data_IF_872608872133
#
_entry.id   IF_872608872133
#
_cell.length_a   1.000
_cell.length_b   1.000
_cell.length_c   1.000
_cell.angle_alpha   90.00
_cell.angle_beta   90.00
_cell.angle_gamma   90.00
#
_symmetry.space_group_name_H-M   'P 1'
#
loop_
_entity.id
_entity.type
_entity.pdbx_description
1 polymer ?
#
# COMPACT_ATOMS: atom_id res chain seq x y z
N UNK A 1 -22.34 11.68 -23.83
CA UNK A 1 -21.68 12.05 -23.01
C UNK A 1 -22.32 11.42 -21.67
N UNK A 2 -23.32 11.46 -21.48
CA UNK A 2 -24.70 11.03 -20.58
C UNK A 2 -24.12 9.26 -20.38
N UNK A 3 -24.01 8.89 -21.41
CA UNK A 3 -23.76 7.48 -22.05
C UNK A 3 -22.62 7.20 -21.18
N UNK A 4 -21.47 8.05 -21.20
CA UNK A 4 -19.90 7.92 -20.71
C UNK A 4 -20.05 8.18 -19.28
N UNK A 5 -20.61 8.99 -18.59
CA UNK A 5 -20.92 9.27 -17.47
C UNK A 5 -21.83 7.96 -16.57
N UNK A 6 -22.22 7.19 -17.31
CA UNK A 6 -23.09 6.28 -16.58
C UNK A 6 -21.88 5.04 -16.81
N UNK A 7 -21.65 4.85 -17.68
CA UNK A 7 -20.67 4.10 -18.01
C UNK A 7 -19.07 4.36 -16.94
N UNK A 8 -18.94 5.61 -16.93
CA UNK A 8 -17.69 6.25 -16.29
C UNK A 8 -17.41 5.72 -14.98
N UNK A 9 -18.74 5.25 -14.17
CA UNK A 9 -19.21 4.85 -12.77
C UNK A 9 -18.09 3.67 -12.70
N UNK A 10 -18.53 3.33 -13.38
CA UNK A 10 -18.11 1.31 -13.57
C UNK A 10 -16.91 1.19 -14.11
N UNK A 11 -16.53 2.13 -15.17
CA UNK A 11 -14.91 2.39 -16.03
C UNK A 11 -14.29 3.22 -14.77
N UNK A 12 -14.91 4.25 -14.19
CA UNK A 12 -13.26 4.07 -13.01
C UNK A 12 -13.60 3.20 -11.70
N UNK A 13 -14.52 2.78 -11.57
CA UNK A 13 -13.95 1.77 -10.20
C UNK A 13 -13.15 0.53 -11.01
N UNK A 14 -13.28 -0.08 -12.04
CA UNK A 14 -12.26 -0.90 -13.38
C UNK A 14 -11.18 -0.35 -12.96
N UNK A 15 -10.87 0.89 -13.06
CA UNK A 15 -9.70 1.54 -13.59
C UNK A 15 -8.55 1.69 -12.35
N UNK A 16 -9.45 1.74 -11.47
CA UNK A 16 -8.99 1.99 -9.70
C UNK A 16 -8.63 1.01 -9.60
N UNK A 17 -9.23 -0.11 -9.00
CA UNK A 17 -9.11 -1.64 -9.06
C UNK A 17 -7.71 -2.30 -9.80
N UNK A 18 -7.67 -1.85 -11.10
CA UNK A 18 -6.53 -2.19 -12.46
C UNK A 18 -5.54 -1.78 -11.77
N UNK A 19 -5.75 -0.18 -11.56
CA UNK A 19 -4.35 0.58 -10.76
C UNK A 19 -3.77 0.11 -9.54
N UNK A 20 -4.99 -0.38 -8.63
CA UNK A 20 -4.66 -0.95 -7.48
C UNK A 20 -3.31 -2.23 -7.70
N UNK A 21 -3.90 -2.98 -8.30
CA UNK A 21 -3.15 -4.52 -9.03
C UNK A 21 -1.50 -4.30 -9.80
N UNK A 22 -1.93 -2.82 -10.56
CA UNK A 22 -0.61 -2.42 -10.91
C UNK A 22 0.35 -2.40 -9.81
N UNK A 23 -0.48 -1.16 -9.27
CA UNK A 23 0.73 -0.65 -8.09
C UNK A 23 1.14 -2.05 -6.76
N UNK A 24 0.07 -2.68 -6.80
CA UNK A 24 0.82 -4.33 -5.77
C UNK A 24 1.46 -5.24 -6.71
N UNK A 25 1.47 -5.64 -8.24
CA UNK A 25 2.19 -6.34 -8.43
C UNK A 25 3.52 -5.91 -9.35
N UNK A 26 3.29 -3.96 -9.00
CA UNK A 26 4.82 -3.64 -9.51
C UNK A 26 6.09 -3.72 -8.38
N UNK A 27 7.36 -4.23 -9.09
CA UNK A 27 8.10 -4.75 -7.87
C UNK A 27 9.65 -3.82 -8.54
N UNK A 28 10.25 -3.16 -7.44
CA UNK A 28 11.40 -2.49 -7.70
C UNK A 28 12.15 -2.76 -6.61
N UNK A 29 13.20 -3.03 -7.45
CA UNK A 29 14.70 -3.63 -6.85
C UNK A 29 15.94 -2.55 -6.59
N UNK A 30 16.26 -2.59 -5.18
CA UNK A 30 17.20 -2.01 -4.76
C UNK A 30 18.11 -2.55 -4.20
N UNK A 31 19.60 -2.04 -4.60
CA UNK A 31 20.71 -2.50 -4.23
C UNK A 31 21.60 -1.91 -3.64
N UNK A 32 22.18 -2.21 -2.48
CA UNK A 32 23.36 -1.76 -1.96
C UNK A 32 24.20 -2.47 -1.50
N UNK A 33 25.55 -2.45 -2.28
CA UNK A 33 26.80 -3.02 -1.50
C UNK A 33 26.42 -4.40 -1.63
N UNK A 34 25.80 -4.88 -0.15
CA UNK A 34 25.67 -6.92 -0.59
C UNK A 34 24.37 -6.86 0.10
N UNK A 35 23.77 -5.70 0.08
CA UNK A 35 21.85 -5.48 0.39
C UNK A 35 21.63 -5.53 -0.49
N UNK A 36 19.90 -6.81 -1.20
CA UNK A 36 19.45 -6.23 -2.24
C UNK A 36 18.17 -6.59 -2.00
N UNK A 37 17.01 -5.49 -2.05
CA UNK A 37 15.63 -5.54 -1.90
C UNK A 37 14.82 -5.39 -2.77
N UNK A 38 13.92 -6.03 -2.70
CA UNK A 38 12.64 -5.84 -3.85
C UNK A 38 11.06 -5.86 -3.26
N UNK A 39 10.76 -4.33 -3.59
CA UNK A 39 9.52 -3.99 -2.97
C UNK A 39 8.79 -3.71 -4.05
N UNK A 40 7.26 -3.54 -3.29
CA UNK A 40 5.86 -3.22 -4.10
C UNK A 40 5.28 -2.03 -4.07
N UNK A 41 5.33 -1.82 -4.89
CA UNK A 41 4.17 -0.54 -5.34
C UNK A 41 3.91 0.16 -4.42
N UNK A 42 2.91 -1.07 -3.33
CA UNK A 42 2.07 -0.79 -2.21
C UNK A 42 3.04 -0.58 -1.23
N UNK A 43 4.50 -0.69 -1.12
CA UNK A 43 5.06 -0.44 -0.22
C UNK A 43 5.48 -1.08 1.00
N UNK A 44 5.24 -2.47 0.17
CA UNK A 44 5.85 -3.90 0.91
C UNK A 44 6.79 -4.38 0.72
N UNK A 45 7.91 -5.02 1.79
CA UNK A 45 9.05 -5.70 1.17
C UNK A 45 8.64 -7.28 0.53
N UNK A 46 9.37 -7.40 -0.60
CA UNK A 46 8.91 -8.91 -1.43
C UNK A 46 9.83 -9.71 -1.10
N UNK A 47 10.99 -8.98 -0.99
CA UNK A 47 12.45 -10.32 -0.82
C UNK A 47 13.62 -9.20 -0.42
N UNK A 48 14.21 -10.02 0.87
CA UNK A 48 15.63 -9.42 0.79
C UNK A 48 16.90 -10.38 0.97
N UNK A 49 17.94 -9.82 0.41
CA UNK A 49 18.90 -10.82 0.30
C UNK A 49 20.14 -10.07 1.26
N UNK A 50 20.75 -10.62 1.95
CA UNK A 50 22.03 -10.12 2.20
C UNK A 50 22.91 -11.19 2.78
N UNK A 51 24.40 -10.39 1.71
CA UNK A 51 25.29 -11.45 1.17
C UNK A 51 25.20 -12.76 0.43
N UNK A 52 23.76 -12.27 -0.16
CA UNK A 52 23.43 -13.55 -1.24
C UNK A 52 22.25 -14.20 -0.71
N UNK A 53 22.67 -14.21 0.41
CA UNK A 53 20.99 -15.03 1.03
C UNK A 53 20.00 -14.14 1.51
N UNK A 54 19.06 -15.09 1.32
CA UNK A 54 17.55 -14.50 1.60
C UNK A 54 17.07 -14.68 2.81
N UNK A 55 16.73 -13.07 3.04
CA UNK A 55 16.50 -12.95 4.62
C UNK A 55 15.12 -13.08 4.91
N UNK A 56 14.33 -14.07 4.67
CA UNK A 56 12.97 -13.95 4.93
C UNK A 56 12.40 -13.69 6.06
N UNK A 57 13.02 -13.97 6.90
CA UNK A 57 12.40 -13.87 8.63
C UNK A 57 12.69 -12.18 8.44
N UNK A 58 13.87 -11.70 8.38
CA UNK A 58 13.82 -9.99 8.14
C UNK A 58 12.41 -9.74 7.35
N UNK A 59 12.01 -9.94 6.28
CA UNK A 59 10.79 -9.94 5.38
C UNK A 59 9.43 -9.91 5.88
N UNK A 60 9.48 -10.86 6.90
CA UNK A 60 8.39 -11.13 7.70
C UNK A 60 8.08 -10.47 8.77
N UNK A 61 9.00 -10.18 9.43
CA UNK A 61 9.09 -8.98 10.43
C UNK A 61 8.64 -7.34 9.69
N UNK A 62 9.89 -7.42 9.22
CA UNK A 62 9.18 -5.91 8.49
C UNK A 62 8.26 -5.85 7.92
N UNK A 63 7.70 -6.65 7.49
CA UNK A 63 5.93 -6.64 6.79
C UNK A 63 4.95 -5.87 7.74
N UNK A 64 5.19 -6.84 8.56
CA UNK A 64 4.70 -7.11 10.25
C UNK A 64 4.32 -5.86 10.79
N UNK A 65 5.62 -5.29 11.29
CA UNK A 65 5.95 -3.44 11.27
C UNK A 65 5.35 -2.89 10.50
N UNK A 66 5.31 -3.09 9.08
CA UNK A 66 5.14 -1.79 8.18
C UNK A 66 2.92 -2.17 8.43
N UNK A 67 2.45 -3.23 8.64
CA UNK A 67 1.13 -3.49 8.70
C UNK A 67 0.73 -2.99 9.89
N UNK A 68 1.42 -2.96 11.08
CA UNK A 68 0.92 -2.68 12.30
C UNK A 68 1.06 -0.84 12.27
N UNK A 69 1.65 -0.45 11.48
CA UNK A 69 1.98 0.95 11.01
C UNK A 69 0.52 1.43 10.58
N UNK A 70 0.77 0.83 9.49
CA UNK A 70 -0.51 1.07 8.38
C UNK A 70 -1.82 1.25 9.42
N UNK A 71 -2.25 0.41 10.16
CA UNK A 71 -3.37 0.57 11.09
C UNK A 71 -3.37 1.16 11.79
N UNK A 72 -2.23 1.53 12.68
CA UNK A 72 -2.36 2.53 13.72
C UNK A 72 -2.30 4.12 12.78
N UNK A 73 -1.95 4.12 11.61
CA UNK A 73 -2.41 5.53 10.82
C UNK A 73 -3.99 5.90 10.48
N UNK A 74 -4.30 4.05 10.49
CA UNK A 74 -5.87 4.37 9.79
C UNK A 74 -6.43 4.63 11.14
N UNK A 75 -6.50 3.88 12.14
CA UNK A 75 -7.07 4.24 13.32
C UNK A 75 -6.78 5.73 13.72
N UNK A 76 -6.10 6.61 13.60
CA UNK A 76 -5.82 8.01 13.75
C UNK A 76 -6.56 9.03 12.97
N UNK A 77 -6.12 8.22 11.71
CA UNK A 77 -7.36 9.11 10.52
C UNK A 77 -8.80 9.18 11.18
N UNK A 78 -9.22 8.00 11.53
CA UNK A 78 -10.47 7.47 11.89
C UNK A 78 -10.88 8.44 12.88
N UNK A 79 -9.91 8.32 13.49
CA UNK A 79 -10.24 9.22 15.10
C UNK A 79 -10.53 10.89 14.52
N UNK A 80 -9.92 11.43 14.03
CA UNK A 80 -9.53 12.88 13.59
C UNK A 80 -11.01 12.75 12.73
N UNK A 81 -11.68 11.91 11.84
CA UNK A 81 -12.83 12.09 11.06
C UNK A 81 -14.10 12.54 12.02
N UNK A 82 -14.03 11.52 13.06
CA UNK A 82 -15.04 11.33 14.16
C UNK A 82 -14.86 13.19 15.18
N UNK A 83 -13.78 13.52 15.15
CA UNK A 83 -13.56 14.80 15.78
C UNK A 83 -14.27 16.26 15.18
N UNK A 84 -13.91 15.34 13.65
CA UNK A 84 -14.13 16.54 12.66
C UNK A 84 -16.04 16.14 12.42
N UNK A 85 -16.11 15.31 12.87
CA UNK A 85 -18.19 14.78 12.47
C UNK A 85 -18.53 16.44 13.57
N UNK A 86 -17.86 15.91 14.89
CA UNK A 86 -18.39 16.40 16.10
C UNK A 86 -18.09 17.60 15.88
N UNK A 87 -17.70 18.17 15.06
CA UNK A 87 -17.72 19.77 15.02
C UNK A 87 -18.30 20.28 14.40
N UNK A 88 -18.75 19.33 13.24
CA UNK A 88 -19.92 19.81 11.88
C UNK A 88 -20.89 19.12 12.26
N UNK A 89 -21.01 17.93 13.20
CA UNK A 89 -22.35 17.48 12.89
C UNK A 89 -23.29 17.69 14.03
N UNK A 90 -22.72 18.20 14.95
CA UNK A 90 -23.87 19.04 16.19
C UNK A 90 -24.61 18.11 16.80
#
# INVERSE_FOLDING_TARGET
MKLGQIGSKGAAAAKLAMLQRRITKKKMEFEDDDIKVVVTGDGKLKKMEIDGEDARRVVKVVNEAISKAQKWSAGEMQGMMGDIGKLFGK
#
